data_IF_744014994617
#
_entry.id   IF_744014994617
#
_cell.length_a   1.000
_cell.length_b   1.000
_cell.length_c   1.000
_cell.angle_alpha   90.00
_cell.angle_beta   90.00
_cell.angle_gamma   90.00
#
_symmetry.space_group_name_H-M   'P 1'
#
loop_
_entity.id
_entity.type
_entity.pdbx_description
1 polymer ?
#
# COMPACT_ATOMS: atom_id res chain seq x y z
N UNK A 1 -19.98 7.62 -3.29
CA UNK A 1 -19.74 7.35 -2.51
C UNK A 1 -17.96 6.71 -2.56
N UNK A 2 -16.96 7.15 -2.58
CA UNK A 2 -15.70 6.33 -2.26
C UNK A 2 -15.31 6.05 -0.94
N UNK A 3 -13.93 5.00 -1.18
CA UNK A 3 -13.57 4.33 -0.26
C UNK A 3 -12.33 5.07 0.35
N UNK A 4 -11.97 5.34 1.57
CA UNK A 4 -11.26 6.11 1.76
C UNK A 4 -9.32 5.49 2.36
N UNK A 5 -8.81 5.95 1.72
CA UNK A 5 -7.23 5.12 2.15
C UNK A 5 -6.22 6.08 2.17
N UNK A 6 -5.61 5.87 3.94
CA UNK A 6 -4.24 6.45 3.67
C UNK A 6 -3.39 5.72 3.24
N UNK A 7 -2.21 6.79 3.37
CA UNK A 7 -1.36 5.96 2.94
C UNK A 7 0.12 6.48 3.33
N UNK A 8 0.98 5.29 3.83
CA UNK A 8 2.44 5.50 4.38
C UNK A 8 3.39 5.32 3.27
N UNK A 9 4.29 6.04 3.36
CA UNK A 9 5.99 5.78 2.83
C UNK A 9 6.93 5.39 3.76
N UNK A 10 7.82 4.32 2.66
CA UNK A 10 9.21 3.88 3.31
C UNK A 10 10.35 4.03 2.44
N UNK A 11 11.27 5.02 2.93
CA UNK A 11 12.28 5.13 2.17
C UNK A 11 13.86 4.16 2.35
N UNK A 12 14.24 2.85 1.82
CA UNK A 12 15.07 2.31 1.98
C UNK A 12 16.16 2.65 1.34
N UNK A 13 17.35 2.69 2.23
CA UNK A 13 18.71 3.47 1.50
C UNK A 13 19.54 1.89 1.85
N UNK A 14 20.64 1.67 0.70
CA UNK A 14 21.75 0.71 0.90
C UNK A 14 22.07 0.44 2.45
N UNK A 15 22.13 1.81 2.91
CA UNK A 15 22.93 1.68 4.52
C UNK A 15 21.69 1.06 5.22
N UNK A 16 20.63 1.64 4.93
CA UNK A 16 19.44 1.21 6.12
C UNK A 16 19.40 -0.06 5.93
N UNK A 17 19.23 -0.56 4.27
CA UNK A 17 18.80 -2.45 4.37
C UNK A 17 19.83 -2.72 4.96
N UNK A 18 21.07 -2.96 5.04
CA UNK A 18 22.28 -3.61 5.47
C UNK A 18 21.88 -3.46 7.52
N UNK A 19 21.17 -2.80 8.08
CA UNK A 19 20.55 -3.12 9.10
C UNK A 19 19.00 -3.59 9.10
N UNK A 20 18.62 -3.92 8.07
CA UNK A 20 17.29 -4.32 7.90
C UNK A 20 16.01 -3.10 8.45
N UNK A 21 17.09 -2.36 8.00
CA UNK A 21 15.69 -0.49 8.41
C UNK A 21 15.03 -0.13 7.18
N UNK A 22 14.31 1.06 7.72
CA UNK A 22 14.22 1.99 6.75
C UNK A 22 14.59 3.02 6.88
N UNK A 23 15.21 3.96 6.19
CA UNK A 23 15.98 5.21 6.34
C UNK A 23 14.95 6.56 7.36
N UNK A 24 13.27 6.36 5.94
CA UNK A 24 12.63 7.66 6.42
C UNK A 24 11.32 6.54 6.18
N UNK A 25 10.68 7.24 7.08
CA UNK A 25 8.58 6.67 7.00
C UNK A 25 7.83 7.20 7.39
N UNK A 26 6.91 7.61 7.05
CA UNK A 26 5.80 9.07 7.11
C UNK A 26 4.28 8.38 6.55
N UNK A 27 3.81 9.93 6.59
CA UNK A 27 2.61 9.51 5.98
C UNK A 27 2.77 10.32 4.89
N UNK A 28 2.47 9.62 4.12
CA UNK A 28 1.84 10.54 2.10
C UNK A 28 0.66 11.35 2.70
N UNK A 29 -0.34 10.58 3.31
CA UNK A 29 -2.01 11.60 3.42
C UNK A 29 -2.21 10.41 4.22
N UNK A 30 -1.97 10.72 6.16
CA UNK A 30 -2.72 10.72 7.13
C UNK A 30 -4.46 10.69 7.40
N UNK A 31 -5.01 12.01 6.41
CA UNK A 31 -6.43 11.86 6.19
C UNK A 31 -7.44 11.04 5.35
N UNK A 32 -6.67 10.89 4.45
CA UNK A 32 -7.39 9.57 3.66
C UNK A 32 -7.29 10.32 2.45
N UNK A 33 -7.25 9.44 0.99
CA UNK A 33 -7.75 10.12 0.09
C UNK A 33 -8.83 8.78 -0.65
N UNK A 34 -9.85 9.69 -1.21
CA UNK A 34 -11.10 9.13 -1.87
C UNK A 34 -10.74 8.23 -3.24
N UNK A 35 -10.87 7.14 -2.83
CA UNK A 35 -10.55 6.14 -4.56
C UNK A 35 -12.08 5.48 -4.68
N UNK A 36 -12.22 5.30 -5.79
CA UNK A 36 -12.96 4.38 -6.91
C UNK A 36 -12.77 2.97 -6.43
N UNK A 37 -13.87 2.10 -6.46
CA UNK A 37 -13.71 0.43 -6.23
C UNK A 37 -12.80 -0.13 -7.58
N UNK A 38 -13.18 0.78 -8.83
CA UNK A 38 -11.54 0.55 -10.16
C UNK A 38 -10.20 0.58 -9.85
N UNK A 39 -10.49 1.91 -9.56
CA UNK A 39 -9.30 2.30 -8.81
C UNK A 39 -8.28 1.39 -7.99
N UNK A 40 -8.70 1.31 -7.00
CA UNK A 40 -8.59 0.19 -6.35
C UNK A 40 -8.14 -1.52 -6.77
N UNK A 41 -8.55 -1.86 -7.53
CA UNK A 41 -8.72 -2.96 -8.28
C UNK A 41 -7.44 -2.87 -8.97
N UNK A 42 -7.38 -1.68 -9.63
CA UNK A 42 -5.73 -1.34 -10.87
C UNK A 42 -4.99 -1.16 -9.79
N UNK A 43 -4.80 -0.25 -8.50
CA UNK A 43 -3.95 -0.37 -7.52
C UNK A 43 -3.28 -1.58 -7.45
N UNK A 44 -4.47 -2.24 -6.45
CA UNK A 44 -4.26 -3.60 -6.11
C UNK A 44 -3.05 -4.77 -7.23
N UNK A 45 -2.98 -4.68 -8.44
CA UNK A 45 -2.70 -5.33 -9.22
C UNK A 45 -0.83 -4.64 -8.93
N UNK A 46 -0.54 -3.68 -8.54
CA UNK A 46 0.79 -3.39 -8.67
C UNK A 46 1.63 -3.27 -7.64
N UNK A 47 0.62 -3.79 -6.29
CA UNK A 47 1.32 -4.49 -4.88
C UNK A 47 0.90 -5.58 -4.65
N UNK A 48 1.07 -5.72 -3.48
CA UNK A 48 1.17 -7.60 -2.54
C UNK A 48 0.19 -6.46 -1.24
N UNK A 49 -0.70 -7.61 -1.29
CA UNK A 49 -0.80 -7.56 0.06
C UNK A 49 -0.87 -7.94 1.72
N UNK A 50 -1.21 -6.88 2.12
CA UNK A 50 0.15 -7.17 3.81
C UNK A 50 -0.31 -8.49 3.98
N UNK A 51 -1.19 -9.34 3.73
CA UNK A 51 -1.68 -11.21 4.03
C UNK A 51 -2.21 -12.14 2.71
N UNK A 52 -1.58 -12.60 2.77
CA UNK A 52 -2.30 -13.96 1.89
C UNK A 52 -3.64 -14.31 2.16
N UNK A 53 -4.00 -14.56 3.00
CA UNK A 53 -5.21 -14.79 3.52
C UNK A 53 -6.39 -13.66 3.13
N UNK A 54 -7.46 -13.58 2.96
CA UNK A 54 -8.32 -12.87 3.12
C UNK A 54 -9.04 -11.94 4.24
N UNK A 55 -8.76 -10.70 4.31
CA UNK A 55 -9.37 -10.31 5.84
C UNK A 55 -9.47 -9.01 5.61
N UNK A 56 -10.24 -8.17 6.22
CA UNK A 56 -10.53 -7.20 5.90
C UNK A 56 -9.41 -5.97 7.14
N UNK A 57 -8.77 -6.63 7.97
CA UNK A 57 -7.76 -5.64 8.25
C UNK A 57 -6.18 -5.59 7.33
N UNK A 58 -6.47 -5.97 6.11
CA UNK A 58 -5.32 -6.07 5.35
C UNK A 58 -5.10 -4.34 4.59
N UNK A 59 -3.76 -4.27 4.43
CA UNK A 59 -3.03 -3.24 3.72
C UNK A 59 -2.27 -3.65 2.26
N UNK A 60 -2.79 -2.69 1.20
CA UNK A 60 -1.44 -3.14 -0.12
C UNK A 60 -0.54 -2.59 0.37
N UNK A 61 0.57 -2.87 -0.16
CA UNK A 61 2.58 -2.41 -0.33
C UNK A 61 2.94 -2.38 -1.73
N UNK A 62 2.64 -1.04 -1.99
CA UNK A 62 3.65 -0.79 -4.05
C UNK A 62 5.05 -1.49 -3.70
N UNK A 63 5.75 -1.94 -3.79
CA UNK A 63 7.39 -1.62 -3.54
C UNK A 63 7.52 -1.11 -4.92
N UNK A 64 8.63 -0.60 -4.51
CA UNK A 64 9.51 0.20 -5.90
C UNK A 64 8.50 1.35 -6.25
N UNK A 65 8.15 2.05 -5.63
CA UNK A 65 6.96 3.11 -5.89
C UNK A 65 7.34 4.14 -7.06
N UNK A 66 8.88 4.25 -5.88
CA UNK A 66 9.90 5.37 -6.94
C UNK A 66 11.45 4.72 -6.48
N UNK A 67 12.05 4.82 -7.36
CA UNK A 67 13.90 4.37 -7.24
C UNK A 67 14.49 5.43 -7.72
N UNK A 68 15.25 6.48 -6.99
CA UNK A 68 16.83 7.26 -6.98
C UNK A 68 17.65 5.97 -7.36
N UNK A 69 17.68 5.83 -8.71
CA UNK A 69 19.27 5.52 -9.36
C UNK A 69 20.35 5.24 -9.12
N UNK A 70 20.37 6.83 -8.51
CA UNK A 70 21.99 7.44 -8.60
C UNK A 70 22.23 6.71 -7.23
N UNK A 71 21.24 7.11 -6.11
CA UNK A 71 21.68 7.06 -4.24
C UNK A 71 21.35 5.61 -4.38
N UNK A 72 20.44 4.66 -4.80
CA UNK A 72 20.11 3.50 -4.64
C UNK A 72 18.96 3.64 -4.00
N UNK A 73 18.04 4.63 -2.96
CA UNK A 73 17.31 4.80 -2.47
C UNK A 73 15.96 4.31 -2.98
N UNK A 74 15.15 3.35 -2.59
CA UNK A 74 13.90 2.90 -3.31
C UNK A 74 12.13 3.52 -2.13
N UNK A 75 11.57 3.92 -2.57
CA UNK A 75 10.51 4.00 -1.97
C UNK A 75 8.89 3.19 -2.47
N UNK A 76 9.00 2.53 -0.94
CA UNK A 76 7.80 1.84 -1.15
C UNK A 76 6.30 2.43 -0.43
N UNK A 77 5.28 2.35 -0.85
CA UNK A 77 4.10 3.01 -0.44
C UNK A 77 2.89 1.58 -0.20
N UNK A 78 2.36 2.02 1.48
CA UNK A 78 1.24 1.04 1.73
C UNK A 78 -0.12 1.94 1.79
N UNK A 79 -1.29 1.05 1.48
CA UNK A 79 -2.13 1.70 1.29
C UNK A 79 -3.27 1.20 2.12
N UNK A 80 -3.80 2.04 3.35
CA UNK A 80 -4.73 1.43 4.31
C UNK A 80 -5.82 2.00 4.60
N UNK A 81 -6.81 0.80 4.33
CA UNK A 81 -8.52 1.12 4.72
C UNK A 81 -8.58 1.87 5.92
N UNK A 82 -9.47 3.48 5.99
CA UNK A 82 -10.00 4.01 6.68
C UNK A 82 -10.84 3.39 8.17
N UNK A 83 -11.90 3.16 7.59
CA UNK A 83 -12.89 2.30 8.73
C UNK A 83 -13.60 0.95 7.82
N UNK A 84 -14.54 0.73 8.86
CA UNK A 84 -14.87 -0.65 9.02
C UNK A 84 -15.08 -1.27 7.32
N UNK A 85 -16.07 0.15 6.86
CA UNK A 85 -16.82 -0.02 5.39
C UNK A 85 -15.54 -0.12 4.73
N UNK A 86 -14.68 0.70 4.34
CA UNK A 86 -13.53 0.93 3.81
C UNK A 86 -13.11 -0.36 3.36
N UNK A 87 -12.47 -1.17 4.58
CA UNK A 87 -11.86 -2.18 4.55
C UNK A 87 -12.94 -3.41 3.82
N UNK A 88 -13.59 -3.51 4.00
CA UNK A 88 -14.74 -4.37 3.32
C UNK A 88 -14.82 -4.27 1.73
N UNK A 89 -14.96 -2.88 1.31
CA UNK A 89 -14.91 -2.65 -0.01
C UNK A 89 -13.41 -3.00 -0.82
N UNK A 90 -12.45 -2.61 0.02
CA UNK A 90 -11.01 -2.71 -0.44
C UNK A 90 -10.37 -4.23 -0.22
N UNK A 91 -10.94 -5.17 0.49
CA UNK A 91 -11.07 -6.75 0.11
C UNK A 91 -11.49 -7.02 -0.66
N UNK A 92 -12.52 -6.58 -0.99
CA UNK A 92 -13.68 -6.65 -2.41
C UNK A 92 -12.56 -6.37 -3.67
N UNK A 93 -11.88 -5.62 -3.44
CA UNK A 93 -10.95 -5.03 -4.77
C UNK A 93 -9.78 -6.13 -4.55
N UNK A 94 -8.91 -6.09 -3.63
CA UNK A 94 -8.45 -6.95 -3.50
C UNK A 94 -8.58 -8.46 -4.38
N UNK A 95 -8.95 -9.00 -4.23
CA UNK A 95 -10.19 -10.23 -4.27
C UNK A 95 -10.41 -10.22 -5.92
N UNK A 96 -10.76 -8.92 -6.50
CA UNK A 96 -11.51 -9.10 -7.75
C UNK A 96 -9.93 -8.58 -8.55
N UNK A 97 -8.75 -8.38 -8.37
CA UNK A 97 -7.81 -8.06 -8.88
C UNK A 97 -6.68 -9.21 -8.83
N UNK A 98 -7.36 -10.27 -8.36
CA UNK A 98 -6.93 -11.51 -7.94
C UNK A 98 -5.85 -11.96 -7.00
N UNK A 99 -5.71 -10.89 -6.10
CA UNK A 99 -4.44 -11.38 -4.84
C UNK A 99 -5.34 -12.54 -3.71
N UNK A 100 -6.74 -12.90 -4.02
CA UNK A 100 -7.08 -14.03 -3.20
C UNK A 100 -8.08 -15.16 -4.03
N UNK A 101 -7.65 -16.19 -3.94
CA UNK A 101 -8.64 -17.25 -4.34
C UNK A 101 -9.37 -17.03 -3.50
#
# INVERSE_FOLDING_TARGET
>A
MGIQIRTTFEIITPESAEDGEAAERGWIDEAGTEYGFRELVALARSGEASSSAPSTGVWLTVYGYDEDYRAGAVENRSYHPVSARDARYFAKALRAAGLWA
#
